data_IF_876116132143
#
_entry.id   IF_876116132143
#
_cell.length_a   1.000
_cell.length_b   1.000
_cell.length_c   1.000
_cell.angle_alpha   90.00
_cell.angle_beta   90.00
_cell.angle_gamma   90.00
#
_symmetry.space_group_name_H-M   'P 1'
#
loop_
_entity.id
_entity.type
_entity.pdbx_description
1 polymer ?
#
# COMPACT_ATOMS: atom_id res chain seq x y z
N UNK A 1 -10.51 -5.89 -2.65
CA UNK A 1 -11.93 -6.60 -3.41
C UNK A 1 -12.57 -6.01 -4.41
N UNK A 2 -12.86 -4.80 -4.41
CA UNK A 2 -12.87 -3.83 -5.78
C UNK A 2 -12.68 -4.09 -7.16
N UNK A 3 -11.23 -4.27 -7.05
CA UNK A 3 -10.36 -4.42 -8.74
C UNK A 3 -10.84 -5.81 -9.15
N UNK A 4 -10.80 -6.85 -7.81
CA UNK A 4 -11.25 -8.40 -8.22
C UNK A 4 -12.80 -8.34 -8.62
N UNK A 5 -13.70 -8.17 -8.09
CA UNK A 5 -14.81 -7.85 -8.63
C UNK A 5 -15.04 -7.09 -10.12
N UNK A 6 -14.34 -5.96 -9.81
CA UNK A 6 -14.68 -4.90 -11.42
C UNK A 6 -13.92 -5.59 -12.64
N UNK A 7 -13.14 -6.49 -12.13
CA UNK A 7 -12.27 -7.01 -13.44
C UNK A 7 -12.74 -8.60 -13.85
N UNK A 8 -13.69 -9.05 -12.65
CA UNK A 8 -14.04 -10.47 -12.68
C UNK A 8 -15.02 -10.21 -13.91
N UNK A 9 -16.27 -8.84 -13.81
CA UNK A 9 -17.19 -8.41 -14.66
C UNK A 9 -16.88 -8.73 -15.85
N UNK A 10 -15.33 -7.39 -16.28
CA UNK A 10 -14.76 -7.21 -17.55
C UNK A 10 -14.17 -8.18 -18.42
N UNK A 11 -13.87 -9.21 -17.62
CA UNK A 11 -12.93 -10.37 -18.15
C UNK A 11 -14.06 -11.67 -18.92
N UNK A 12 -15.53 -11.33 -18.46
CA UNK A 12 -16.41 -12.35 -18.08
C UNK A 12 -16.12 -13.42 -17.30
N UNK A 13 -15.12 -13.60 -15.89
CA UNK A 13 -15.33 -14.58 -15.22
C UNK A 13 -15.76 -14.67 -13.94
N UNK A 14 -16.61 -15.63 -13.72
CA UNK A 14 -17.22 -15.95 -12.93
C UNK A 14 -16.42 -16.13 -11.11
N UNK A 15 -16.75 -15.77 -9.96
CA UNK A 15 -16.21 -15.83 -8.79
C UNK A 15 -17.21 -15.96 -8.18
N UNK A 16 -17.66 -17.30 -7.25
CA UNK A 16 -18.92 -17.04 -5.94
C UNK A 16 -18.95 -16.70 -5.18
N UNK A 17 -17.32 -16.69 -4.70
CA UNK A 17 -17.20 -16.17 -3.09
C UNK A 17 -15.69 -15.79 -2.72
N UNK A 18 -15.58 -14.66 -2.01
CA UNK A 18 -13.85 -14.39 -1.95
C UNK A 18 -14.14 -14.07 -0.67
N UNK A 19 -12.87 -14.46 0.20
CA UNK A 19 -12.35 -14.17 1.23
C UNK A 19 -10.75 -13.92 1.23
N UNK A 20 -10.31 -12.44 1.98
CA UNK A 20 -8.79 -12.43 2.23
C UNK A 20 -8.45 -11.86 3.07
N UNK A 21 -7.82 -12.92 3.54
CA UNK A 21 -6.73 -12.60 5.49
C UNK A 21 -5.64 -11.84 4.65
N UNK A 22 -5.54 -10.71 5.79
CA UNK A 22 -4.28 -9.78 5.52
C UNK A 22 -3.66 -9.43 6.87
N UNK A 23 -1.90 -9.71 6.39
CA UNK A 23 -1.50 -9.90 7.91
C UNK A 23 -0.88 -8.27 7.89
N UNK A 24 -0.06 -7.45 8.22
CA UNK A 24 0.48 -6.48 8.35
C UNK A 24 1.59 -5.79 9.57
N UNK A 25 2.68 -6.57 9.59
CA UNK A 25 3.97 -6.29 9.98
C UNK A 25 4.98 -5.17 10.05
N UNK A 26 4.73 -4.45 10.79
CA UNK A 26 5.42 -3.06 11.29
C UNK A 26 6.59 -3.05 12.30
N UNK A 27 7.28 -1.83 12.24
CA UNK A 27 8.67 -1.88 12.59
C UNK A 27 8.62 -0.09 12.80
N UNK A 28 8.88 0.30 14.08
CA UNK A 28 9.39 2.31 14.36
C UNK A 28 10.40 1.86 15.15
N UNK A 29 11.26 2.78 14.71
CA UNK A 29 12.47 3.03 15.00
C UNK A 29 12.98 4.78 15.26
N UNK A 30 13.71 5.20 15.98
CA UNK A 30 14.43 6.14 16.42
C UNK A 30 13.85 7.00 17.28
N UNK A 31 13.91 8.68 17.45
CA UNK A 31 13.87 8.95 19.11
C UNK A 31 13.03 10.19 18.53
N UNK A 32 11.71 11.09 18.84
CA UNK A 32 10.98 11.81 18.52
C UNK A 32 12.01 13.17 18.98
N UNK A 33 12.52 12.92 20.31
CA UNK A 33 13.19 13.98 20.78
C UNK A 33 14.59 14.68 19.64
N UNK A 34 14.97 13.13 19.71
CA UNK A 34 16.10 13.24 18.13
C UNK A 34 15.56 13.80 17.00
N UNK A 35 14.27 13.76 16.65
CA UNK A 35 13.70 13.86 15.34
C UNK A 35 14.44 12.78 14.02
N UNK A 36 14.44 11.72 14.50
CA UNK A 36 15.32 10.36 13.93
C UNK A 36 14.16 9.59 13.58
N UNK A 37 12.74 9.56 13.88
CA UNK A 37 11.88 8.70 14.06
C UNK A 37 11.75 7.98 12.56
N UNK A 38 11.76 7.04 12.56
CA UNK A 38 11.49 6.12 10.38
C UNK A 38 10.43 5.04 10.81
N UNK A 39 8.95 4.96 11.03
CA UNK A 39 8.42 4.16 10.93
C UNK A 39 8.22 3.54 9.45
N UNK A 40 8.18 1.80 9.54
CA UNK A 40 8.39 0.87 8.32
C UNK A 40 7.48 -0.29 8.22
N UNK A 41 6.95 -0.38 6.78
CA UNK A 41 6.42 -1.97 6.45
C UNK A 41 7.48 -2.84 6.83
N UNK A 42 7.27 -4.00 7.38
CA UNK A 42 8.03 -5.08 7.58
C UNK A 42 7.73 -6.09 6.09
N UNK A 43 6.24 -6.68 6.77
CA UNK A 43 5.59 -7.46 5.12
C UNK A 43 4.37 -7.52 5.67
N UNK A 44 4.26 -7.36 4.07
CA UNK A 44 2.28 -7.42 4.15
C UNK A 44 2.04 -8.91 3.70
N UNK A 45 1.17 -9.65 4.58
CA UNK A 45 0.66 -11.01 3.75
C UNK A 45 -0.62 -11.12 3.49
N UNK A 46 -0.98 -11.39 2.07
CA UNK A 46 -1.94 -11.26 1.88
C UNK A 46 -2.61 -13.10 1.25
N UNK A 47 -3.89 -13.69 2.03
CA UNK A 47 -4.12 -14.81 1.44
C UNK A 47 -5.54 -14.65 1.13
N UNK A 48 -5.87 -15.19 -0.27
CA UNK A 48 -7.00 -15.54 -0.96
C UNK A 48 -7.46 -16.95 -0.72
N UNK A 49 -9.57 -17.28 -0.49
CA UNK A 49 -9.62 -17.92 -0.79
C UNK A 49 -10.73 -17.55 -1.56
N UNK A 50 -10.53 -18.73 -2.92
CA UNK A 50 -11.73 -18.08 -3.77
C UNK A 50 -11.94 -19.07 -4.52
N UNK A 51 -13.36 -19.37 -4.76
CA UNK A 51 -14.37 -20.41 -4.98
C UNK A 51 -15.12 -19.70 -6.40
N UNK A 52 -14.56 -20.87 -7.53
CA UNK A 52 -14.85 -20.25 -9.09
C UNK A 52 -14.92 -21.98 -9.76
N UNK A 53 -15.90 -21.83 -10.37
CA UNK A 53 -16.32 -23.02 -11.90
C UNK A 53 -15.28 -22.95 -12.63
N UNK A 54 -14.66 -21.56 -13.20
CA UNK A 54 -14.18 -21.15 -14.42
C UNK A 54 -12.65 -22.25 -14.49
N UNK A 55 -12.57 -22.05 -15.53
CA UNK A 55 -10.86 -22.60 -16.19
C UNK A 55 -9.79 -21.81 -15.05
N UNK A 56 -8.91 -22.49 -14.09
CA UNK A 56 -8.22 -22.06 -13.58
C UNK A 56 -6.93 -21.24 -14.17
N UNK A 57 -6.56 -21.21 -15.38
CA UNK A 57 -6.10 -20.32 -15.95
C UNK A 57 -6.69 -18.69 -16.10
N UNK A 58 -8.07 -18.74 -16.18
CA UNK A 58 -8.90 -17.54 -16.23
C UNK A 58 -9.15 -16.64 -15.03
N UNK A 59 -9.14 -17.66 -13.88
CA UNK A 59 -9.13 -16.87 -12.67
C UNK A 59 -7.35 -16.33 -12.28
N UNK A 60 -6.32 -16.84 -12.60
CA UNK A 60 -5.31 -16.49 -12.61
C UNK A 60 -4.81 -15.01 -13.12
N UNK A 61 -5.36 -14.76 -14.58
CA UNK A 61 -5.38 -14.04 -15.52
C UNK A 61 -6.40 -12.73 -14.78
N UNK A 62 -7.57 -13.28 -14.05
CA UNK A 62 -8.00 -12.05 -13.45
C UNK A 62 -7.36 -11.79 -12.51
N UNK A 63 -6.94 -12.79 -11.15
CA UNK A 63 -6.27 -12.04 -9.87
C UNK A 63 -4.56 -11.38 -10.45
N UNK A 64 -3.97 -11.54 -11.57
CA UNK A 64 -3.13 -10.86 -11.76
C UNK A 64 -3.87 -9.33 -12.28
N UNK A 65 -4.51 -9.25 -12.90
CA UNK A 65 -5.64 -7.82 -13.06
C UNK A 65 -5.91 -6.99 -12.18
N UNK A 66 -6.21 -7.76 -10.80
CA UNK A 66 -7.12 -7.55 -9.90
C UNK A 66 -5.22 -6.66 -8.83
N UNK A 67 -4.40 -7.37 -9.13
CA UNK A 67 -3.56 -7.38 -7.83
C UNK A 67 -2.52 -6.02 -8.66
N UNK A 68 -2.16 -6.00 -10.22
CA UNK A 68 -1.47 -4.71 -10.89
C UNK A 68 -2.65 -3.69 -10.92
N UNK A 69 -3.76 -4.15 -11.14
CA UNK A 69 -4.90 -2.68 -11.30
C UNK A 69 -5.05 -2.05 -9.42
N UNK A 70 -4.34 -2.68 -7.88
CA UNK A 70 -4.49 -2.46 -6.95
C UNK A 70 -3.69 -1.09 -6.73
N UNK A 71 -4.56 0.17 -6.93
CA UNK A 71 -3.43 1.49 -6.43
C UNK A 71 -2.58 1.65 -4.96
N UNK A 72 -3.19 0.59 -3.86
CA UNK A 72 -2.44 0.59 -3.16
C UNK A 72 -1.36 0.21 -2.61
N UNK A 73 -1.55 -1.51 -3.50
CA UNK A 73 -0.31 -2.14 -3.90
C UNK A 73 0.50 -1.58 -4.29
N UNK A 74 0.47 -0.92 -5.74
CA UNK A 74 1.12 -0.21 -6.74
C UNK A 74 2.04 0.80 -5.90
N UNK A 75 1.10 1.72 -4.91
CA UNK A 75 1.69 3.16 -4.30
C UNK A 75 2.69 2.01 -3.54
N UNK A 76 1.95 1.23 -2.19
CA UNK A 76 3.23 0.73 -1.34
C UNK A 76 4.37 -0.07 -2.14
N UNK A 77 4.50 -0.55 -2.96
CA UNK A 77 5.79 -1.14 -4.36
C UNK A 77 6.09 -0.06 -4.81
N UNK A 78 5.92 1.39 -4.70
CA UNK A 78 6.88 2.57 -5.49
C UNK A 78 7.34 3.71 -4.38
N UNK A 79 8.33 3.55 -4.09
CA UNK A 79 8.68 4.11 -2.59
C UNK A 79 8.73 5.61 -3.73
N UNK A 80 9.00 7.07 -2.61
CA UNK A 80 9.39 8.79 -2.75
C UNK A 80 8.30 9.30 -3.66
N UNK A 81 6.83 8.70 -3.55
CA UNK A 81 5.27 9.43 -4.17
C UNK A 81 5.26 10.88 -3.66
N UNK A 82 5.50 10.61 -1.96
CA UNK A 82 5.37 12.13 -1.49
C UNK A 82 6.15 13.21 -1.68
N UNK A 83 5.24 14.32 -2.25
CA UNK A 83 6.05 15.27 -2.32
C UNK A 83 5.30 16.39 -1.22
N UNK A 84 5.20 16.84 -0.25
CA UNK A 84 5.03 18.09 0.83
C UNK A 84 5.41 19.02 0.48
N UNK A 85 4.61 20.19 0.93
CA UNK A 85 4.95 22.00 0.88
C UNK A 85 3.87 22.02 2.31
N UNK A 86 5.14 22.96 3.22
CA UNK A 86 4.49 23.51 3.87
C UNK A 86 4.56 25.13 4.31
N UNK A 87 3.30 25.30 4.65
CA UNK A 87 3.22 27.33 5.07
C UNK A 87 3.34 26.71 6.84
N UNK A 88 4.17 27.72 7.29
CA UNK A 88 4.04 28.02 9.11
C UNK A 88 4.02 29.83 9.01
N UNK A 89 2.67 29.78 9.81
CA UNK A 89 2.16 30.91 10.44
C UNK A 89 1.59 31.85 8.30
N UNK A 90 1.55 30.93 6.99
CA UNK A 90 0.84 31.21 6.04
C UNK A 90 2.06 31.98 5.12
N UNK A 91 3.52 31.58 5.60
CA UNK A 91 4.47 32.24 5.52
C UNK A 91 5.03 30.19 4.52
N UNK A 92 5.88 30.27 3.63
CA UNK A 92 6.33 29.11 2.87
C UNK A 92 7.52 28.96 4.13
N UNK A 93 7.79 27.40 4.04
CA UNK A 93 8.40 26.79 5.71
C UNK A 93 9.30 25.69 4.65
N UNK A 94 10.36 25.45 4.94
CA UNK A 94 11.45 24.30 4.22
C UNK A 94 12.24 23.49 5.47
N UNK A 95 11.51 22.43 5.57
CA UNK A 95 12.33 21.76 6.84
C UNK A 95 13.95 21.79 6.72
N UNK A 96 14.26 21.72 5.63
CA UNK A 96 15.60 21.64 5.01
C UNK A 96 16.65 22.64 5.81
N UNK A 97 15.98 23.59 6.12
CA UNK A 97 16.49 24.97 6.59
C UNK A 97 16.60 24.85 8.11
N UNK A 98 15.95 23.79 8.99
CA UNK A 98 15.79 23.56 10.08
C UNK A 98 16.62 21.94 11.08
N UNK A 99 17.63 21.99 10.51
CA UNK A 99 18.55 20.59 11.26
C UNK A 99 18.11 19.81 12.08
N UNK A 100 18.18 18.59 12.33
CA UNK A 100 17.91 17.88 13.75
C UNK A 100 18.69 18.42 14.86
N UNK A 101 18.05 18.64 16.13
CA UNK A 101 19.19 19.41 17.29
C UNK A 101 20.09 18.27 17.58
N UNK A 102 21.65 19.00 17.88
CA UNK A 102 22.59 18.37 18.53
C UNK A 102 22.48 18.32 19.95
N UNK A 103 22.51 16.55 19.98
CA UNK A 103 22.65 15.64 21.18
C UNK A 103 23.42 16.54 22.26
N UNK A 104 22.72 16.81 23.32
CA UNK A 104 23.46 17.26 24.82
C UNK A 104 24.22 16.14 25.21
#
# INVERSE_FOLDING_TARGET
MTQLERYARMMNVEISNVKAHIAYHVALEGSVLAQTVKARAEKIEVHYDLDSTEEPAKVAGLMRNARNGCYVRQTIDRPGLFQDTINLNGQPFRLEDYPPPTRA
#
